data_IF_846946783850
#
_entry.id   IF_846946783850
#
_cell.length_a   1.000
_cell.length_b   1.000
_cell.length_c   1.000
_cell.angle_alpha   90.00
_cell.angle_beta   90.00
_cell.angle_gamma   90.00
#
_symmetry.space_group_name_H-M   'P 1'
#
loop_
_entity.id
_entity.type
_entity.pdbx_description
1 polymer ?
#
# COMPACT_ATOMS: atom_id res chain seq x y z
N UNK A 1 -16.90 -57.03 -31.10
CA UNK A 1 -17.13 -57.03 -29.97
C UNK A 1 -16.47 -58.14 -28.90
N UNK A 2 -14.96 -58.22 -28.81
CA UNK A 2 -14.33 -57.22 -28.13
C UNK A 2 -14.19 -57.41 -26.73
N UNK A 3 -13.65 -58.34 -26.26
CA UNK A 3 -13.15 -58.78 -24.95
C UNK A 3 -11.79 -57.22 -24.59
N UNK A 4 -12.30 -56.19 -23.90
CA UNK A 4 -11.21 -55.72 -23.23
C UNK A 4 -11.05 -55.87 -21.62
N UNK A 5 -9.55 -55.95 -21.65
CA UNK A 5 -8.83 -56.71 -20.62
C UNK A 5 -8.94 -56.03 -19.15
N UNK A 6 -9.04 -56.56 -18.03
CA UNK A 6 -8.51 -56.66 -16.86
C UNK A 6 -7.29 -55.72 -16.67
N UNK A 7 -7.47 -54.88 -15.66
CA UNK A 7 -7.04 -53.65 -15.64
C UNK A 7 -6.02 -54.55 -14.39
N UNK A 8 -4.51 -54.05 -13.95
CA UNK A 8 -3.51 -54.95 -13.36
C UNK A 8 -4.19 -54.34 -12.40
N UNK A 9 -3.60 -55.08 -11.29
CA UNK A 9 -3.54 -55.37 -9.58
C UNK A 9 -2.36 -54.75 -9.20
N UNK A 10 -1.60 -54.31 -9.57
CA UNK A 10 -0.25 -53.64 -9.52
C UNK A 10 -0.11 -52.06 -9.54
N UNK A 11 -1.14 -51.86 -9.90
CA UNK A 11 -1.19 -49.74 -9.47
C UNK A 11 -1.31 -49.87 -8.36
N UNK A 12 -2.11 -51.40 -7.05
CA UNK A 12 -2.86 -50.92 -5.86
C UNK A 12 -1.75 -51.37 -5.09
N UNK A 13 -0.94 -52.32 -5.28
CA UNK A 13 0.49 -52.50 -4.60
C UNK A 13 1.63 -51.12 -4.95
N UNK A 14 1.55 -50.39 -5.87
CA UNK A 14 2.75 -49.24 -5.41
C UNK A 14 1.76 -48.29 -4.17
N UNK A 15 0.54 -48.35 -3.55
CA UNK A 15 -0.06 -47.00 -2.76
C UNK A 15 0.62 -48.06 -1.26
N UNK A 16 0.45 -49.12 -1.45
CA UNK A 16 0.54 -49.91 0.21
C UNK A 16 2.32 -50.40 0.45
N UNK A 17 3.30 -50.22 -0.36
CA UNK A 17 4.69 -49.70 -0.36
C UNK A 17 5.26 -48.49 0.55
N UNK A 18 4.61 -47.43 1.00
CA UNK A 18 4.87 -46.62 1.48
C UNK A 18 4.70 -46.25 2.83
N UNK A 19 5.09 -47.16 3.36
CA UNK A 19 4.63 -47.95 5.07
C UNK A 19 6.10 -48.44 5.71
N UNK A 20 7.36 -48.19 4.99
CA UNK A 20 8.59 -49.41 5.53
C UNK A 20 9.36 -48.50 4.81
N UNK A 21 9.10 -46.89 4.65
CA UNK A 21 10.58 -46.03 4.56
C UNK A 21 10.65 -45.77 6.00
N UNK A 22 11.91 -46.52 6.30
CA UNK A 22 12.55 -45.82 7.82
C UNK A 22 11.90 -44.76 8.19
N UNK A 23 11.76 -44.41 9.30
CA UNK A 23 11.86 -43.48 9.78
C UNK A 23 13.21 -41.86 10.06
N UNK A 24 13.41 -41.70 8.65
CA UNK A 24 14.93 -41.08 8.27
C UNK A 24 14.05 -39.72 8.80
N UNK A 25 14.40 -38.77 9.75
CA UNK A 25 14.31 -37.59 10.12
C UNK A 25 13.82 -36.35 9.17
N UNK A 26 12.19 -36.22 9.70
CA UNK A 26 11.60 -34.63 9.95
C UNK A 26 13.64 -33.63 10.48
N UNK A 27 14.04 -33.44 8.95
CA UNK A 27 14.81 -32.35 9.39
C UNK A 27 15.46 -31.71 8.25
N UNK A 28 14.66 -30.95 7.06
CA UNK A 28 15.49 -30.11 6.72
C UNK A 28 16.47 -29.77 7.60
N UNK A 29 17.98 -29.75 7.26
CA UNK A 29 18.97 -29.28 8.08
C UNK A 29 18.67 -27.75 7.87
N UNK A 30 19.04 -27.00 8.76
CA UNK A 30 19.04 -25.46 8.98
C UNK A 30 20.20 -25.27 7.61
N UNK A 31 21.34 -26.09 7.24
CA UNK A 31 22.22 -26.21 6.17
C UNK A 31 21.81 -25.76 5.18
N UNK A 32 20.13 -27.00 4.69
CA UNK A 32 19.83 -27.02 3.15
C UNK A 32 19.14 -26.28 2.95
N UNK A 33 18.04 -25.58 4.12
CA UNK A 33 17.48 -24.02 3.80
C UNK A 33 18.45 -22.84 3.68
N UNK A 34 19.58 -22.93 4.79
CA UNK A 34 20.56 -22.03 4.20
C UNK A 34 21.42 -22.18 2.85
N UNK A 35 21.80 -23.24 2.53
CA UNK A 35 21.74 -23.32 1.11
C UNK A 35 20.59 -22.70 0.07
N UNK A 36 19.80 -23.04 0.34
CA UNK A 36 18.46 -22.46 -1.00
C UNK A 36 18.49 -20.90 -0.78
N UNK A 37 18.78 -20.23 0.63
CA UNK A 37 18.72 -18.86 0.66
C UNK A 37 19.60 -18.37 0.12
N UNK A 38 20.92 -18.68 0.26
CA UNK A 38 22.28 -18.37 -0.52
C UNK A 38 22.05 -18.71 -2.03
N UNK A 39 21.28 -19.82 -2.76
CA UNK A 39 21.02 -19.62 -3.72
C UNK A 39 20.10 -18.46 -4.48
N UNK A 40 19.06 -18.25 -3.64
CA UNK A 40 18.28 -17.59 -3.99
C UNK A 40 18.29 -16.03 -3.96
N UNK A 41 19.38 -16.19 -2.86
CA UNK A 41 19.97 -14.80 -2.79
C UNK A 41 20.96 -14.12 -4.25
N UNK A 42 22.18 -15.46 -4.49
CA UNK A 42 22.81 -15.13 -5.71
C UNK A 42 21.96 -14.94 -6.95
N UNK A 43 20.54 -16.09 -7.31
CA UNK A 43 19.88 -15.29 -8.74
C UNK A 43 19.57 -13.79 -8.23
N UNK A 44 18.99 -13.50 -6.93
CA UNK A 44 18.75 -12.24 -7.43
C UNK A 44 19.73 -11.16 -7.36
N UNK A 45 20.69 -11.06 -6.87
CA UNK A 45 22.19 -10.34 -7.38
C UNK A 45 22.31 -10.38 -8.21
N UNK A 46 22.45 -11.66 -9.10
CA UNK A 46 22.45 -11.81 -10.54
C UNK A 46 21.49 -10.90 -11.38
N UNK A 47 20.04 -11.12 -10.73
CA UNK A 47 18.88 -10.47 -11.23
C UNK A 47 19.23 -8.31 -11.65
N UNK A 48 19.69 -8.64 -10.23
CA UNK A 48 19.75 -6.86 -9.89
C UNK A 48 21.07 -6.35 -11.17
N UNK A 49 21.90 -7.20 -11.22
CA UNK A 49 23.20 -6.71 -11.76
C UNK A 49 22.88 -6.72 -13.55
N UNK A 50 22.20 -7.86 -14.09
CA UNK A 50 21.71 -7.82 -14.76
C UNK A 50 20.57 -6.82 -15.91
N UNK A 51 19.97 -6.20 -14.82
CA UNK A 51 18.69 -5.77 -15.30
C UNK A 51 18.95 -4.08 -14.04
N UNK A 52 19.50 -3.38 -14.52
CA UNK A 52 20.47 -2.79 -13.16
C UNK A 52 19.33 -1.13 -13.27
N UNK A 53 18.88 -0.99 -12.24
CA UNK A 53 17.99 0.11 -12.08
C UNK A 53 18.80 1.59 -12.51
N UNK A 54 19.78 1.33 -12.87
CA UNK A 54 20.46 2.47 -13.68
C UNK A 54 20.43 2.75 -14.85
N UNK A 55 19.86 2.03 -15.63
CA UNK A 55 19.79 2.31 -17.15
C UNK A 55 18.12 2.46 -17.21
N UNK A 56 17.86 3.72 -17.74
CA UNK A 56 16.54 4.06 -17.60
C UNK A 56 15.57 2.98 -18.38
N UNK A 57 16.20 2.13 -19.58
CA UNK A 57 15.33 0.63 -19.64
C UNK A 57 14.73 -0.49 -19.10
N UNK A 58 15.71 -0.85 -17.88
CA UNK A 58 14.93 -1.48 -16.94
C UNK A 58 14.35 -1.07 -16.39
N UNK A 59 13.55 0.18 -15.82
CA UNK A 59 13.22 0.97 -15.02
C UNK A 59 11.56 0.18 -14.72
N UNK A 60 11.46 -0.09 -16.58
CA UNK A 60 10.05 -1.04 -16.62
C UNK A 60 9.81 -2.54 -15.54
N UNK A 61 11.00 -2.47 -15.63
CA UNK A 61 10.87 -4.34 -14.97
C UNK A 61 10.80 -3.82 -13.55
N UNK A 62 11.08 -3.32 -12.96
CA UNK A 62 11.03 -2.67 -11.49
C UNK A 62 10.00 -2.24 -10.96
N UNK A 63 8.99 -2.08 -11.79
CA UNK A 63 7.41 -1.62 -11.62
C UNK A 63 6.60 -3.36 -11.24
N UNK A 64 7.32 -4.63 -11.37
CA UNK A 64 6.52 -5.75 -11.18
C UNK A 64 7.22 -6.53 -9.83
N UNK A 65 8.53 -5.63 -9.36
CA UNK A 65 9.10 -6.80 -8.05
C UNK A 65 8.83 -5.67 -7.19
N UNK A 66 8.45 -6.84 -6.33
CA UNK A 66 8.49 -6.53 -4.47
C UNK A 66 9.41 -6.40 -3.89
N UNK A 67 9.78 -5.17 -3.66
CA UNK A 67 10.72 -5.00 -2.72
C UNK A 67 11.19 -5.14 -1.43
N UNK A 68 10.08 -5.79 -0.99
CA UNK A 68 9.88 -6.58 -0.03
C UNK A 68 10.78 -8.18 -0.15
N UNK A 69 10.34 -8.81 -1.30
CA UNK A 69 11.15 -10.20 -1.60
C UNK A 69 12.84 -9.93 -1.87
N UNK A 70 13.28 -8.63 -1.77
CA UNK A 70 14.84 -8.72 -1.68
C UNK A 70 15.32 -8.35 -0.54
N UNK A 71 16.37 -9.09 0.08
CA UNK A 71 17.24 -9.04 1.48
C UNK A 71 17.42 -7.53 1.65
N UNK A 72 17.48 -7.34 3.02
CA UNK A 72 17.36 -5.74 3.55
C UNK A 72 18.42 -4.85 2.72
N UNK A 73 19.66 -5.21 2.72
CA UNK A 73 20.91 -4.62 2.12
C UNK A 73 20.67 -4.50 0.79
N UNK A 74 20.10 -5.38 -0.34
CA UNK A 74 19.54 -5.42 -1.97
C UNK A 74 18.60 -4.53 -1.50
N UNK A 75 17.42 -4.73 -0.69
CA UNK A 75 16.50 -4.00 -0.79
C UNK A 75 16.86 -2.53 -0.81
N UNK A 76 17.61 -2.15 -0.04
CA UNK A 76 17.68 -0.55 0.98
C UNK A 76 18.67 -0.06 -0.83
N UNK A 77 20.13 -0.96 -1.01
CA UNK A 77 21.04 -0.23 -2.45
C UNK A 77 19.78 -0.17 -3.81
N UNK A 78 18.62 -1.44 -4.18
CA UNK A 78 17.58 -1.82 -4.71
C UNK A 78 17.12 0.35 -5.11
N UNK A 79 16.06 0.39 -4.23
CA UNK A 79 15.07 1.06 -3.66
C UNK A 79 15.73 2.60 -4.03
N UNK A 80 17.13 2.79 -3.75
CA UNK A 80 18.13 4.11 -4.13
C UNK A 80 18.14 4.25 -5.46
N UNK A 81 18.54 3.54 -6.03
CA UNK A 81 19.21 3.44 -7.53
C UNK A 81 17.95 3.61 -8.14
N UNK A 82 16.44 2.70 -7.95
CA UNK A 82 15.07 2.94 -8.59
C UNK A 82 15.03 4.42 -8.49
N UNK A 83 14.64 5.02 -6.86
CA UNK A 83 14.40 6.45 -6.97
C UNK A 83 15.11 7.13 -7.63
N UNK A 84 16.62 6.99 -7.54
CA UNK A 84 17.19 8.22 -8.08
C UNK A 84 17.64 8.08 -10.05
N UNK A 85 17.26 6.96 -10.26
CA UNK A 85 16.92 7.20 -11.99
C UNK A 85 15.76 7.53 -12.07
N UNK A 86 14.62 7.12 -11.62
CA UNK A 86 13.26 7.23 -11.69
C UNK A 86 12.85 9.07 -11.64
N UNK A 87 13.37 9.44 -10.41
CA UNK A 87 13.32 10.73 -10.59
C UNK A 87 14.66 11.40 -11.13
N UNK A 88 14.92 11.36 -11.80
CA UNK A 88 16.00 11.75 -13.09
C UNK A 88 15.22 11.66 -14.17
N UNK A 89 14.99 10.73 -14.38
CA UNK A 89 13.84 9.96 -16.32
C UNK A 89 12.84 11.08 -16.43
N UNK A 90 12.18 11.69 -15.12
CA UNK A 90 11.13 12.34 -15.34
C UNK A 90 11.55 13.41 -14.69
N UNK A 91 12.65 14.03 -14.33
CA UNK A 91 13.34 15.78 -14.61
C UNK A 91 13.44 15.78 -15.93
N UNK A 92 14.09 14.72 -16.38
CA UNK A 92 14.43 14.67 -17.82
C UNK A 92 13.46 15.22 -18.93
N UNK A 93 12.32 14.42 -18.39
CA UNK A 93 11.31 14.65 -19.11
C UNK A 93 10.42 16.07 -19.36
N UNK A 94 10.32 16.46 -17.69
CA UNK A 94 10.18 17.71 -17.15
C UNK A 94 10.46 19.08 -18.01
N UNK A 95 11.64 18.66 -18.52
CA UNK A 95 12.87 19.90 -18.73
C UNK A 95 12.35 19.73 -20.13
N UNK A 96 11.69 18.83 -21.31
CA UNK A 96 12.23 18.48 -22.08
C UNK A 96 11.10 19.50 -23.13
N UNK A 97 10.96 19.81 -24.02
CA UNK A 97 9.99 20.49 -24.67
C UNK A 97 9.03 19.41 -25.01
N UNK A 98 8.38 18.62 -24.66
CA UNK A 98 7.74 17.74 -25.81
C UNK A 98 5.89 17.60 -25.10
N UNK A 99 5.56 17.02 -25.92
CA UNK A 99 4.06 16.22 -26.37
C UNK A 99 3.66 16.09 -24.90
N UNK A 100 2.35 15.59 -24.55
CA UNK A 100 1.65 15.00 -23.82
C UNK A 100 1.12 13.97 -24.43
N UNK A 101 1.75 13.25 -25.69
CA UNK A 101 1.73 11.91 -25.60
C UNK A 101 3.15 10.98 -25.47
N UNK A 102 3.74 11.62 -24.91
CA UNK A 102 5.20 11.48 -24.36
C UNK A 102 4.72 10.83 -23.11
N UNK A 103 4.08 11.53 -22.16
CA UNK A 103 3.74 11.10 -20.93
C UNK A 103 3.81 9.61 -20.74
N UNK A 104 2.89 8.70 -21.75
CA UNK A 104 2.85 7.62 -21.56
C UNK A 104 4.12 6.89 -21.09
N UNK A 105 5.05 7.55 -21.27
CA UNK A 105 6.74 6.80 -21.31
C UNK A 105 7.20 6.88 -19.79
N UNK A 106 6.23 8.07 -19.23
CA UNK A 106 7.01 7.76 -17.18
C UNK A 106 5.69 6.84 -16.79
N UNK A 107 5.03 6.60 -17.35
CA UNK A 107 3.84 5.59 -16.19
C UNK A 107 4.69 3.91 -15.94
N UNK A 108 5.56 4.22 -16.57
CA UNK A 108 6.43 2.48 -16.02
C UNK A 108 7.22 3.35 -14.85
N UNK A 109 7.77 4.87 -15.08
CA UNK A 109 8.79 5.11 -14.24
C UNK A 109 8.09 5.38 -12.75
N UNK A 110 6.69 6.06 -13.27
CA UNK A 110 6.19 6.21 -11.85
C UNK A 110 5.18 5.29 -10.88
N UNK A 111 5.52 4.15 -11.77
CA UNK A 111 4.69 2.94 -11.13
C UNK A 111 5.95 1.99 -10.36
N UNK A 112 7.07 2.30 -10.99
CA UNK A 112 8.90 1.65 -10.06
C UNK A 112 8.78 2.81 -8.93
N UNK A 113 8.52 4.06 -8.97
CA UNK A 113 8.76 4.85 -7.82
C UNK A 113 7.59 4.84 -7.07
N UNK A 114 6.19 4.31 -7.20
CA UNK A 114 5.37 4.25 -6.43
C UNK A 114 5.66 2.65 -5.19
N UNK A 115 6.09 1.48 -6.39
CA UNK A 115 6.76 0.54 -5.71
C UNK A 115 7.71 0.20 -4.41
N UNK A 116 8.65 1.37 -4.83
CA UNK A 116 9.58 1.56 -3.62
C UNK A 116 9.08 2.44 -3.04
N UNK A 117 8.04 3.71 -2.60
CA UNK A 117 7.81 4.12 -1.87
C UNK A 117 6.83 2.98 -0.66
N UNK A 118 6.18 2.30 -1.59
CA UNK A 118 5.26 0.97 -1.37
C UNK A 118 5.75 0.29 0.04
N UNK A 119 6.96 -0.53 -0.57
CA UNK A 119 7.61 -1.82 -0.28
C UNK A 119 8.56 -1.74 0.30
N UNK A 120 9.74 -0.29 0.33
CA UNK A 120 10.83 0.26 0.79
C UNK A 120 11.04 1.43 1.00
N UNK A 121 10.31 2.04 1.36
CA UNK A 121 10.06 3.65 1.53
C UNK A 121 11.19 3.91 3.39
N UNK A 122 11.84 2.85 3.84
CA UNK A 122 12.57 3.19 5.10
C UNK A 122 14.02 3.28 4.38
N UNK A 123 13.90 2.42 3.11
CA UNK A 123 15.44 2.72 2.51
C UNK A 123 15.22 4.47 1.98
N UNK A 124 14.91 5.19 1.89
CA UNK A 124 14.70 6.35 1.28
C UNK A 124 15.15 7.61 2.10
N UNK A 125 15.89 8.22 1.99
CA UNK A 125 16.42 9.53 2.53
C UNK A 125 15.59 10.71 2.53
N UNK A 126 15.72 11.80 3.10
CA UNK A 126 15.41 12.84 2.97
C UNK A 126 15.03 13.34 1.66
N UNK A 127 16.62 13.63 0.96
CA UNK A 127 16.73 13.94 -0.20
C UNK A 127 16.02 13.11 -1.34
N UNK A 128 16.28 11.64 -1.44
CA UNK A 128 15.05 11.14 -2.27
C UNK A 128 13.89 11.64 -2.16
N UNK A 129 13.21 11.33 -0.79
CA UNK A 129 11.38 11.49 -0.66
C UNK A 129 11.31 13.01 -1.28
N UNK A 130 11.84 13.86 -0.70
CA UNK A 130 11.92 15.38 -1.60
C UNK A 130 11.95 15.33 -2.93
N UNK A 131 12.78 14.75 -3.62
CA UNK A 131 12.96 14.48 -5.23
C UNK A 131 11.49 13.97 -5.98
N UNK A 132 11.20 12.97 -5.27
CA UNK A 132 10.01 11.84 -5.22
C UNK A 132 9.05 12.86 -5.63
N UNK A 133 8.79 14.05 -4.39
CA UNK A 133 8.22 14.66 -4.09
C UNK A 133 7.53 14.95 -5.01
N UNK A 134 8.31 15.96 -5.44
CA UNK A 134 8.92 17.26 -6.12
C UNK A 134 8.50 16.89 -7.50
N UNK A 135 9.01 15.64 -8.32
CA UNK A 135 8.38 15.70 -9.13
C UNK A 135 7.19 15.04 -9.35
N UNK A 136 6.48 14.31 -8.44
CA UNK A 136 4.95 13.89 -8.70
C UNK A 136 4.73 15.34 -8.13
N UNK A 137 4.61 16.33 -7.83
CA UNK A 137 4.03 17.55 -7.91
C UNK A 137 3.89 18.37 -8.69
N UNK A 138 5.59 18.29 -9.72
CA UNK A 138 5.69 19.13 -11.18
C UNK A 138 4.92 18.41 -11.80
N UNK A 139 4.89 17.04 -11.89
CA UNK A 139 3.94 16.38 -12.88
C UNK A 139 2.71 16.38 -13.00
N UNK A 140 1.76 16.75 -11.61
CA UNK A 140 0.38 16.92 -11.34
C UNK A 140 -0.44 18.57 -11.82
N UNK A 141 1.07 19.39 -11.90
CA UNK A 141 0.49 20.34 -12.55
C UNK A 141 0.18 20.49 -13.52
N UNK A 142 0.51 19.40 -14.89
CA UNK A 142 0.51 19.45 -15.93
C UNK A 142 -0.66 18.89 -16.46
N UNK A 143 -1.48 18.26 -15.01
CA UNK A 143 -2.80 17.45 -15.70
C UNK A 143 -4.13 18.17 -15.25
N UNK A 144 -4.85 18.24 -16.49
CA UNK A 144 -6.42 18.98 -16.61
C UNK A 144 -7.16 17.95 -16.56
N UNK A 145 -8.90 18.25 -16.00
CA UNK A 145 -10.15 17.54 -16.52
C UNK A 145 -9.71 16.96 -17.47
N UNK A 146 -9.82 17.83 -19.05
CA UNK A 146 -10.41 17.33 -19.85
C UNK A 146 -8.85 16.47 -20.94
N UNK A 147 -7.57 16.45 -20.46
CA UNK A 147 -6.71 15.59 -20.76
C UNK A 147 -7.25 14.20 -20.02
N UNK A 148 -7.56 13.94 -18.44
CA UNK A 148 -7.99 12.87 -18.24
C UNK A 148 -9.23 11.76 -18.64
N UNK A 149 -9.98 13.34 -18.80
CA UNK A 149 -11.28 12.53 -19.14
C UNK A 149 -11.05 12.08 -21.12
N UNK A 150 -10.78 12.71 -21.37
CA UNK A 150 -10.37 11.74 -23.14
C UNK A 150 -8.91 11.12 -23.43
N UNK A 151 -8.20 10.66 -22.28
CA UNK A 151 -6.64 10.08 -22.82
C UNK A 151 -6.84 9.03 -21.93
N UNK A 152 -6.50 7.69 -22.08
CA UNK A 152 -6.85 6.40 -21.25
C UNK A 152 -4.79 6.53 -20.42
N UNK A 153 -3.74 6.91 -21.29
CA UNK A 153 -2.65 6.93 -20.71
C UNK A 153 -2.25 8.08 -19.66
N UNK A 154 -2.81 9.17 -19.54
CA UNK A 154 -3.60 10.09 -18.77
C UNK A 154 -3.82 9.95 -17.46
N UNK A 155 -5.08 8.94 -17.86
CA UNK A 155 -5.77 8.01 -16.59
C UNK A 155 -4.89 7.76 -16.17
N UNK A 156 -4.19 6.36 -16.31
CA UNK A 156 -2.90 6.05 -15.74
C UNK A 156 -2.38 6.83 -15.09
N UNK A 157 -1.59 7.66 -15.60
CA UNK A 157 -0.55 8.79 -15.04
C UNK A 157 -1.30 9.48 -13.91
N UNK A 158 -2.92 10.06 -13.82
CA UNK A 158 -3.56 10.53 -12.74
C UNK A 158 -3.44 9.07 -11.29
N UNK A 159 -3.89 7.87 -12.02
CA UNK A 159 -4.19 6.52 -10.67
C UNK A 159 -2.51 6.51 -10.75
N UNK A 160 -1.90 6.52 -10.99
CA UNK A 160 -0.24 6.59 -10.33
C UNK A 160 0.34 7.31 -9.48
N UNK A 161 0.26 8.51 -9.55
CA UNK A 161 0.30 9.88 -9.64
C UNK A 161 -0.47 10.46 -7.96
N UNK A 162 -1.79 9.91 -8.08
CA UNK A 162 -2.93 10.28 -6.73
C UNK A 162 -2.31 8.95 -5.48
N UNK A 163 -1.95 8.11 -5.63
CA UNK A 163 -0.90 6.98 -4.64
C UNK A 163 0.40 7.46 -3.65
N UNK A 164 0.90 7.72 -5.31
CA UNK A 164 2.47 8.62 -4.91
C UNK A 164 2.05 9.99 -4.37
N UNK A 165 1.57 10.27 -4.81
CA UNK A 165 1.49 11.95 -3.64
C UNK A 165 0.33 12.02 -1.98
N UNK A 166 -0.13 11.01 -2.17
CA UNK A 166 -0.94 10.54 -0.50
C UNK A 166 0.20 9.69 0.44
N UNK A 167 1.25 9.08 -0.32
CA UNK A 167 2.40 8.66 0.43
C UNK A 167 2.85 10.30 1.40
N UNK A 168 3.09 11.38 0.44
CA UNK A 168 3.81 12.45 0.80
C UNK A 168 3.09 13.18 1.53
N UNK A 169 1.48 12.55 1.85
CA UNK A 169 0.38 14.00 2.23
C UNK A 169 0.97 14.67 3.16
N UNK A 170 1.43 14.09 4.29
CA UNK A 170 2.26 15.11 5.64
C UNK A 170 2.77 16.01 5.29
N UNK A 171 3.79 15.75 3.79
CA UNK A 171 4.82 16.93 3.69
C UNK A 171 4.82 17.48 2.34
N UNK A 172 3.76 17.39 1.96
CA UNK A 172 2.49 17.95 0.65
C UNK A 172 2.37 19.62 0.90
N UNK A 173 2.66 20.39 -0.12
CA UNK A 173 2.16 21.80 0.38
C UNK A 173 0.32 21.79 0.07
N UNK A 174 -0.19 22.22 1.34
CA UNK A 174 -1.78 22.56 1.11
C UNK A 174 -2.46 23.05 -0.32
N UNK A 175 -1.57 24.05 -0.44
CA UNK A 175 -2.48 24.38 -1.49
C UNK A 175 -2.15 23.21 -2.83
N UNK A 176 -1.25 22.41 -2.65
CA UNK A 176 -1.46 21.14 -4.22
C UNK A 176 -2.47 20.03 -3.41
N UNK A 177 -2.57 20.17 -2.25
CA UNK A 177 -3.65 19.23 -1.64
C UNK A 177 -5.04 19.99 -2.08
N UNK A 178 -5.21 21.00 -1.85
CA UNK A 178 -6.45 21.68 -2.40
C UNK A 178 -6.79 21.60 -4.07
N UNK A 179 -5.50 21.78 -4.79
CA UNK A 179 -5.62 21.51 -6.21
C UNK A 179 -5.99 19.72 -6.40
N UNK A 180 -5.53 19.04 -5.67
CA UNK A 180 -6.01 17.98 -5.98
C UNK A 180 -6.75 17.81 -5.92
N UNK A 181 -7.64 18.03 -4.68
CA UNK A 181 -9.70 18.15 -4.44
C UNK A 181 -10.11 18.46 -5.23
N UNK A 182 -9.91 19.41 -5.57
CA UNK A 182 -10.36 20.35 -6.27
C UNK A 182 -10.78 19.56 -7.89
N UNK A 183 -9.41 19.20 -8.63
CA UNK A 183 -9.57 17.99 -9.87
C UNK A 183 -10.13 17.06 -9.64
N UNK A 184 -10.42 16.32 -8.64
CA UNK A 184 -11.50 15.30 -8.23
C UNK A 184 -12.40 15.46 -7.88
N UNK A 185 -13.05 16.31 -7.39
CA UNK A 185 -13.93 16.49 -7.05
C UNK A 185 -14.82 17.09 -8.95
N UNK A 186 -14.39 17.63 -9.60
CA UNK A 186 -14.71 17.52 -11.13
C UNK A 186 -14.63 16.60 -11.98
N UNK A 187 -13.60 15.66 -11.85
CA UNK A 187 -13.91 14.47 -12.29
C UNK A 187 -14.38 13.32 -11.71
N UNK A 188 -14.70 13.27 -10.64
CA UNK A 188 -15.88 12.47 -10.62
C UNK A 188 -16.93 13.08 -11.02
N UNK A 189 -17.58 14.06 -10.97
CA UNK A 189 -18.77 14.78 -12.19
C UNK A 189 -18.96 14.10 -13.20
N UNK A 190 -17.68 14.29 -13.91
CA UNK A 190 -17.92 13.87 -15.75
C UNK A 190 -17.31 12.02 -15.44
N UNK A 191 -17.96 11.43 -14.13
CA UNK A 191 -18.62 10.01 -14.25
C UNK A 191 -16.83 8.95 -15.07
N UNK A 192 -15.76 8.69 -14.39
CA UNK A 192 -14.48 8.11 -15.15
C UNK A 192 -14.31 6.82 -14.75
N UNK A 193 -13.77 6.15 -15.56
CA UNK A 193 -13.79 4.75 -15.58
C UNK A 193 -13.27 4.52 -13.39
N UNK A 194 -13.76 3.11 -13.43
CA UNK A 194 -13.54 2.39 -11.96
C UNK A 194 -12.21 2.92 -11.90
N UNK A 195 -11.23 2.14 -12.01
CA UNK A 195 -9.98 2.10 -11.67
C UNK A 195 -9.12 4.16 -11.66
N UNK A 196 -10.00 5.09 -11.98
CA UNK A 196 -9.73 6.25 -11.51
C UNK A 196 -10.82 6.86 -10.86
N UNK A 197 -11.34 6.09 -10.19
CA UNK A 197 -12.73 6.29 -8.48
C UNK A 197 -11.89 5.39 -7.79
N UNK A 198 -11.39 4.16 -7.90
CA UNK A 198 -10.46 3.65 -7.21
C UNK A 198 -9.26 4.62 -6.71
N UNK A 199 -8.43 5.32 -7.55
CA UNK A 199 -7.72 5.88 -7.36
C UNK A 199 -7.63 6.99 -6.26
N UNK A 200 -8.86 7.60 -7.24
CA UNK A 200 -9.31 9.08 -5.87
C UNK A 200 -9.72 8.70 -4.91
N UNK A 201 -10.43 7.37 -4.45
CA UNK A 201 -10.63 7.02 -2.92
C UNK A 201 -9.49 7.38 -2.32
N UNK A 202 -8.47 5.76 -2.71
CA UNK A 202 -7.40 5.68 -2.38
C UNK A 202 -6.80 7.05 -1.38
N UNK A 203 -6.45 7.76 -2.49
CA UNK A 203 -6.04 9.37 -2.13
C UNK A 203 -6.88 9.77 -1.25
N UNK A 204 -8.12 9.97 -0.98
CA UNK A 204 -8.60 10.54 0.02
C UNK A 204 -8.30 9.83 1.11
N UNK A 205 -8.44 8.57 1.31
CA UNK A 205 -8.21 7.60 2.48
C UNK A 205 -7.02 8.54 3.20
N UNK A 206 -5.90 8.43 2.64
CA UNK A 206 -4.68 9.05 2.78
C UNK A 206 -4.67 10.84 3.49
N UNK A 207 -5.53 11.57 3.13
CA UNK A 207 -6.17 12.60 4.01
C UNK A 207 -6.40 12.46 5.41
N UNK A 208 -6.91 11.20 5.82
CA UNK A 208 -6.77 10.91 6.97
C UNK A 208 -5.58 10.77 7.88
N UNK A 209 -4.41 10.93 7.23
CA UNK A 209 -3.17 10.88 7.94
C UNK A 209 -2.82 12.17 8.02
N UNK A 210 -3.59 13.17 7.64
CA UNK A 210 -3.31 14.63 7.92
C UNK A 210 -3.56 14.84 9.42
N UNK A 211 -2.36 15.13 10.26
CA UNK A 211 -2.44 15.45 11.17
C UNK A 211 -2.55 16.89 10.99
N UNK A 212 -3.89 17.50 11.80
CA UNK A 212 -4.07 19.10 11.79
C UNK A 212 -3.52 19.80 13.19
N UNK A 213 -2.20 20.46 13.36
CA UNK A 213 -1.35 20.62 14.77
C UNK A 213 -2.89 21.49 15.35
N UNK A 214 -2.70 21.17 16.67
CA UNK A 214 -3.60 22.20 17.27
C UNK A 214 -3.32 23.86 16.75
N UNK A 215 -2.74 24.32 17.21
CA UNK A 215 -2.10 25.40 16.76
C UNK A 215 -2.97 26.31 15.27
N UNK A 216 -3.34 25.38 14.90
CA UNK A 216 -4.29 25.75 13.18
C UNK A 216 -5.80 25.69 14.15
N UNK A 217 -5.74 25.19 14.87
CA UNK A 217 -7.64 25.67 15.90
C UNK A 217 -7.71 26.50 16.85
N UNK A 218 -6.50 26.85 17.42
CA UNK A 218 -6.80 28.38 18.35
C UNK A 218 -6.18 29.21 17.43
N UNK A 219 -6.41 30.39 17.28
CA UNK A 219 -6.44 31.22 16.44
C UNK A 219 -5.18 32.17 17.17
N UNK A 220 -4.28 32.41 16.13
CA UNK A 220 -3.54 34.17 16.54
C UNK A 220 -2.58 34.26 17.57
N UNK A 221 -1.65 33.26 17.79
CA UNK A 221 -0.68 34.11 18.84
C UNK A 221 0.76 34.04 17.83
N UNK A 222 1.76 35.24 18.14
CA UNK A 222 2.43 35.34 17.29
C UNK A 222 3.53 34.06 18.15
N UNK A 223 4.27 33.48 17.32
CA UNK A 223 4.88 32.16 17.68
C UNK A 223 6.43 32.70 17.85
N UNK A 224 7.23 32.96 19.01
CA UNK A 224 8.43 33.25 19.09
C UNK A 224 9.88 32.45 19.20
N UNK A 225 10.68 32.65 18.85
CA UNK A 225 11.91 31.80 18.47
C UNK A 225 12.10 30.69 19.10
N UNK A 226 11.92 31.61 20.28
CA UNK A 226 12.41 29.99 21.60
C UNK A 226 11.20 28.80 21.58
N UNK A 227 10.14 28.65 20.80
CA UNK A 227 8.91 28.31 21.00
C UNK A 227 9.10 27.27 19.15
N UNK A 228 10.41 27.53 18.40
CA UNK A 228 10.37 27.32 17.31
C UNK A 228 11.27 25.96 17.22
N UNK A 229 12.43 26.41 18.21
CA UNK A 229 13.82 25.64 18.72
C UNK A 229 12.99 24.73 19.35
N UNK A 230 11.97 24.54 20.36
CA UNK A 230 12.01 23.67 21.39
C UNK A 230 10.73 22.98 20.61
N UNK A 231 10.17 23.25 19.52
CA UNK A 231 9.38 22.50 18.40
C UNK A 231 10.11 21.31 17.61
N UNK A 232 11.22 21.74 17.10
CA UNK A 232 11.88 21.18 16.68
C UNK A 232 12.81 19.87 16.92
N UNK A 233 13.29 20.42 18.39
CA UNK A 233 13.58 19.17 19.25
C UNK A 233 12.40 18.38 19.70
N UNK A 234 11.12 18.69 19.73
CA UNK A 234 10.11 17.56 20.62
C UNK A 234 9.48 17.32 18.95
N UNK A 235 9.28 17.41 17.35
CA UNK A 235 9.75 16.85 16.37
C UNK A 235 10.41 15.84 16.09
N UNK A 236 11.73 16.13 16.58
CA UNK A 236 12.71 14.96 15.94
C UNK A 236 12.19 13.85 18.07
N UNK A 237 12.02 14.35 18.48
CA UNK A 237 12.05 12.98 19.76
C UNK A 237 10.53 12.22 19.37
N UNK A 238 9.49 12.65 18.81
CA UNK A 238 8.32 12.25 18.57
C UNK A 238 8.25 10.88 17.15
N UNK A 239 9.10 11.95 16.28
CA UNK A 239 9.14 11.07 15.21
C UNK A 239 9.94 9.38 15.24
N UNK A 240 10.64 9.53 16.40
CA UNK A 240 11.42 8.35 16.37
C UNK A 240 10.74 7.46 17.56
N UNK A 241 9.99 7.66 18.38
CA UNK A 241 9.07 7.27 19.17
C UNK A 241 8.93 5.48 19.17
N UNK A 242 8.18 5.48 17.59
CA UNK A 242 8.21 3.91 17.37
C UNK A 242 9.19 3.37 16.73
N UNK A 243 10.24 4.35 16.37
CA UNK A 243 11.39 3.17 15.70
C UNK A 243 12.83 2.58 16.94
N UNK A 244 12.42 3.87 17.96
CA UNK A 244 13.26 3.67 19.27
C UNK A 244 13.29 2.06 19.88
N UNK A 245 11.92 1.69 19.94
CA UNK A 245 10.98 0.47 20.54
C UNK A 245 11.71 -0.86 19.72
N UNK A 246 12.16 -1.22 18.98
CA UNK A 246 12.55 -2.46 18.51
C UNK A 246 13.68 -2.75 18.46
N UNK A 247 14.31 -2.42 19.66
CA UNK A 247 15.87 -2.69 19.84
C UNK A 247 16.04 -3.34 21.02
N UNK A 248 15.11 -4.23 21.88
CA UNK A 248 15.10 -4.56 22.97
C UNK A 248 14.12 -6.03 23.15
N UNK A 249 13.02 -5.59 22.60
CA UNK A 249 12.32 -7.03 22.64
C UNK A 249 12.12 -8.25 21.55
N UNK A 250 13.65 -8.46 21.09
CA UNK A 250 13.94 -9.47 20.30
C UNK A 250 15.05 -10.35 21.34
N UNK A 251 14.64 -10.68 22.42
CA UNK A 251 14.99 -11.71 23.19
C UNK A 251 14.65 -12.29 24.47
N UNK A 252 12.79 -12.45 23.67
CA UNK A 252 12.57 -13.66 24.62
C UNK A 252 11.72 -14.33 23.57
N UNK A 253 12.12 -15.26 22.39
CA UNK A 253 11.14 -15.98 21.60
C UNK A 253 10.67 -17.13 22.21
N UNK A 254 10.22 -17.71 23.22
CA UNK A 254 9.65 -18.63 23.79
C UNK A 254 8.68 -19.51 22.98
N UNK A 255 9.57 -20.83 22.31
CA UNK A 255 9.00 -22.13 21.91
C UNK A 255 7.43 -21.75 21.36
N UNK A 256 7.49 -22.07 20.17
CA UNK A 256 6.25 -22.71 19.31
C UNK A 256 6.30 -23.42 18.25
N UNK A 257 5.90 -24.83 18.69
CA UNK A 257 6.02 -25.95 18.04
C UNK A 257 5.76 -25.35 16.18
N UNK A 258 6.06 -26.54 15.24
CA UNK A 258 6.08 -26.42 14.03
C UNK A 258 4.87 -26.80 13.82
N UNK A 259 3.72 -25.38 13.34
CA UNK A 259 2.60 -25.65 13.07
C UNK A 259 2.44 -26.71 11.43
N UNK A 260 1.95 -27.63 11.91
CA UNK A 260 1.42 -28.33 10.14
C UNK A 260 1.06 -27.57 9.38
N UNK A 261 0.90 -28.18 8.03
CA UNK A 261 0.34 -27.42 6.93
C UNK A 261 -1.26 -27.81 7.01
N UNK A 262 -2.10 -26.98 7.14
CA UNK A 262 -3.87 -26.97 7.18
C UNK A 262 -3.95 -27.27 5.51
N UNK A 263 -4.20 -27.30 5.07
CA UNK A 263 -5.08 -27.28 3.93
C UNK A 263 -6.03 -25.98 3.90
N UNK A 264 -5.79 -25.31 3.22
CA UNK A 264 -6.30 -23.74 3.06
C UNK A 264 -8.09 -24.31 2.85
N UNK A 265 -8.63 -23.64 4.13
CA UNK A 265 -9.85 -23.45 4.36
C UNK A 265 -10.41 -22.06 3.44
N UNK A 266 -10.87 -22.49 2.08
CA UNK A 266 -11.45 -21.09 2.12
C UNK A 266 -12.68 -20.88 2.66
N UNK A 267 -12.69 -20.68 3.47
CA UNK A 267 -13.89 -19.56 3.85
C UNK A 267 -14.31 -18.08 3.06
N UNK A 268 -15.72 -18.01 2.37
CA UNK A 268 -15.65 -16.91 1.60
C UNK A 268 -15.02 -15.67 2.28
N UNK A 269 -14.37 -15.48 1.63
CA UNK A 269 -13.82 -13.59 2.47
C UNK A 269 -14.76 -12.77 1.97
N UNK A 270 -15.74 -13.09 1.38
CA UNK A 270 -17.29 -11.90 1.99
C UNK A 270 -17.71 -12.26 2.95
N UNK A 271 -17.89 -13.35 3.89
CA UNK A 271 -18.52 -13.86 5.13
C UNK A 271 -17.75 -12.89 6.34
N UNK A 272 -16.33 -13.00 5.73
CA UNK A 272 -15.76 -12.12 7.02
C UNK A 272 -15.92 -10.76 7.15
N UNK A 273 -16.21 -10.31 5.75
CA UNK A 273 -16.28 -8.83 5.30
C UNK A 273 -17.14 -8.37 5.89
N UNK A 274 -18.61 -9.14 5.77
CA UNK A 274 -19.91 -8.95 6.62
C UNK A 274 -20.14 -9.10 8.08
N UNK A 275 -19.08 -9.89 8.36
CA UNK A 275 -18.92 -10.43 9.80
C UNK A 275 -18.45 -8.76 10.82
N UNK A 276 -16.81 -8.37 9.94
CA UNK A 276 -16.45 -7.56 10.67
C UNK A 276 -17.07 -5.86 10.59
N UNK A 277 -17.86 -5.52 9.44
CA UNK A 277 -19.04 -4.77 9.09
C UNK A 277 -20.09 -5.02 10.39
N UNK A 278 -20.72 -5.74 10.34
CA UNK A 278 -21.42 -5.96 11.54
C UNK A 278 -20.97 -5.81 13.26
N UNK A 279 -19.91 -6.18 12.94
CA UNK A 279 -19.09 -5.86 14.74
C UNK A 279 -18.85 -4.45 14.54
N UNK A 280 -18.55 -3.41 13.45
CA UNK A 280 -18.32 -2.48 13.68
C UNK A 280 -18.96 -1.38 13.84
N UNK A 281 -20.88 -2.04 13.25
CA UNK A 281 -21.57 -1.11 13.22
C UNK A 281 -22.22 -1.36 14.68
N UNK A 282 -21.99 -2.33 15.12
CA UNK A 282 -22.60 -2.37 16.61
C UNK A 282 -21.95 -2.31 17.81
N UNK A 283 -20.09 -1.56 17.53
CA UNK A 283 -19.36 -0.98 18.56
C UNK A 283 -19.76 0.43 18.48
N UNK A 284 -20.39 1.23 17.25
CA UNK A 284 -20.53 2.26 16.78
C UNK A 284 -22.10 3.06 17.84
N UNK A 285 -23.29 1.73 17.36
CA UNK A 285 -24.34 2.37 18.35
C UNK A 285 -23.86 1.95 19.95
N UNK A 286 -23.47 1.21 20.35
CA UNK A 286 -22.68 1.08 21.60
C UNK A 286 -21.88 2.57 22.17
N UNK A 287 -21.28 3.14 21.53
CA UNK A 287 -20.73 4.45 21.20
C UNK A 287 -21.55 5.50 21.72
N UNK A 288 -22.65 5.22 20.52
CA UNK A 288 -24.13 6.70 20.60
C UNK A 288 -24.53 6.42 21.91
N UNK A 289 -24.98 5.56 22.51
CA UNK A 289 -25.81 4.99 23.89
C UNK A 289 -25.12 5.57 24.96
N UNK A 290 -23.65 5.10 25.06
CA UNK A 290 -23.18 5.55 26.38
C UNK A 290 -22.84 7.82 25.96
N UNK A 291 -22.97 8.02 24.49
CA UNK A 291 -23.23 9.41 24.64
C UNK A 291 -24.58 9.61 25.26
N UNK A 292 -25.73 9.04 24.27
CA UNK A 292 -26.78 9.57 25.23
C UNK A 292 -27.23 9.47 26.37
N UNK A 293 -26.20 8.76 27.37
CA UNK A 293 -26.59 8.93 28.52
C UNK A 293 -26.01 9.98 29.27
N UNK A 294 -25.04 10.90 28.68
CA UNK A 294 -24.43 11.94 29.63
C UNK A 294 -24.58 13.20 28.76
N UNK A 295 -25.63 13.36 27.93
CA UNK A 295 -26.67 14.57 27.69
C UNK A 295 -27.60 14.38 26.35
N UNK A 296 -28.41 15.36 26.73
CA UNK A 296 -29.73 15.41 26.15
C UNK A 296 -29.33 14.91 24.27
N UNK A 297 -30.33 13.87 23.69
CA UNK A 297 -30.21 13.47 22.01
C UNK A 297 -30.49 15.05 21.32
N UNK A 298 -29.67 15.30 20.33
CA UNK A 298 -29.78 15.97 19.50
C UNK A 298 -30.83 16.00 18.83
N UNK A 299 -31.36 17.12 18.04
CA UNK A 299 -32.99 16.85 17.35
C UNK A 299 -32.61 16.12 15.71
N UNK A 300 -31.35 16.19 15.07
CA UNK A 300 -31.09 15.79 14.30
C UNK A 300 -30.38 14.15 14.34
N UNK A 301 -30.59 13.67 15.49
CA UNK A 301 -30.13 12.22 16.11
C UNK A 301 -30.94 11.23 15.02
N UNK A 302 -32.55 11.93 16.05
CA UNK A 302 -33.84 11.27 15.58
C UNK A 302 -33.66 10.93 14.01
N UNK A 303 -34.24 12.10 12.98
CA UNK A 303 -33.80 11.98 11.83
C UNK A 303 -33.08 10.92 11.31
N UNK A 304 -31.32 10.99 11.91
CA UNK A 304 -30.80 10.14 11.06
C UNK A 304 -30.87 8.46 11.60
N UNK A 305 -31.19 8.23 12.89
CA UNK A 305 -31.93 6.69 13.38
C UNK A 305 -32.91 6.51 12.51
N UNK A 306 -33.95 7.31 12.29
CA UNK A 306 -34.93 6.79 11.36
C UNK A 306 -34.97 6.42 10.39
N UNK A 307 -34.09 6.93 9.02
CA UNK A 307 -33.05 6.94 8.38
C UNK A 307 -32.00 5.53 8.27
N UNK A 308 -31.29 5.23 9.20
CA UNK A 308 -30.63 4.04 9.54
C UNK A 308 -31.51 2.70 9.90
N UNK A 309 -32.51 3.18 10.15
CA UNK A 309 -34.12 1.98 10.44
C UNK A 309 -34.27 1.62 9.47
N UNK A 310 -34.46 2.42 8.50
CA UNK A 310 -35.14 2.27 6.94
C UNK A 310 -34.51 1.25 6.17
N UNK A 311 -32.47 1.43 6.47
CA UNK A 311 -31.84 0.95 5.40
C UNK A 311 -31.68 -0.63 6.08
N UNK A 312 -31.65 -0.77 7.27
CA UNK A 312 -31.72 -1.52 8.15
C UNK A 312 -32.72 -2.67 7.39
N UNK A 313 -33.65 -2.08 7.34
CA UNK A 313 -34.85 -2.74 7.09
C UNK A 313 -35.27 -3.40 6.02
N UNK A 314 -34.77 -2.87 5.08
CA UNK A 314 -34.05 -2.78 3.42
C UNK A 314 -33.24 -4.12 3.54
N UNK A 315 -32.35 -4.07 4.18
CA UNK A 315 -31.10 -5.08 4.38
C UNK A 315 -31.74 -6.24 4.81
N UNK A 316 -32.70 -6.61 5.69
CA UNK A 316 -33.47 -7.76 6.25
C UNK A 316 -34.00 -8.11 5.26
N UNK A 317 -35.02 -7.42 4.42
CA UNK A 317 -35.55 -7.40 3.22
C UNK A 317 -35.02 -8.40 2.01
N UNK A 318 -33.34 -8.38 2.16
CA UNK A 318 -32.65 -8.63 1.14
C UNK A 318 -31.93 -9.81 1.83
N UNK A 319 -31.86 -10.25 2.81
CA UNK A 319 -31.39 -11.59 3.60
C UNK A 319 -32.54 -12.65 3.91
N UNK A 320 -33.72 -12.46 3.38
CA UNK A 320 -34.48 -13.55 4.12
C UNK A 320 -35.74 -13.26 2.99
#
# INVERSE_FOLDING_TARGET
>A
MDELPSQPEDVQTLWCTESQVSEATTRYGTAELCAHHVTIVAHLVEFIQKFSPKEAENLLLWQYISFQALPAELRKQTALEVSRSGTTECRKWLSSSRSLGELESLNPVLSALLAVCNSASEALDMGQQTAVKEVGSQLWALLNIKLVTGQPYVQQTLSLLLPLLGFFIQILDPQLISQVITLQTSLLKSEPPDHVRLAVLDFLSSLGKLFIPQAIQTGFVDETAAARVERVKQEKGTFWAPFAKVTVEEAEKSSLQPSAKRARHELPLEEEEYRSALQAATAALEAIESLLQKSPPPDWLLTKMETLQERIDKLKHHVF
#
